data_IF_132534508507
#
_entry.id   IF_132534508507
#
_cell.length_a   1.000
_cell.length_b   1.000
_cell.length_c   1.000
_cell.angle_alpha   90.00
_cell.angle_beta   90.00
_cell.angle_gamma   90.00
#
_symmetry.space_group_name_H-M   'P 1'
#
loop_
_entity.id
_entity.type
_entity.pdbx_description
1 polymer ?
#
# COMPACT_ATOMS: atom_id res chain seq x y z
N UNK A 1 -7.14 5.97 -2.72
CA UNK A 1 -7.62 5.04 -1.75
C UNK A 1 -6.66 4.45 -0.59
N UNK A 2 -7.10 4.50 0.46
CA UNK A 2 -6.05 4.23 1.41
C UNK A 2 -6.36 3.26 2.20
N UNK A 3 -5.25 2.20 2.48
CA UNK A 3 -5.78 0.88 3.30
C UNK A 3 -5.61 0.70 4.48
N UNK A 4 -6.88 0.13 4.95
CA UNK A 4 -6.75 0.01 6.31
C UNK A 4 -6.12 -1.48 7.08
N UNK A 5 -4.85 -1.02 6.90
CA UNK A 5 -4.34 -2.05 7.77
C UNK A 5 -4.48 -3.03 9.26
N UNK A 6 -4.70 -2.35 10.04
CA UNK A 6 -5.51 -2.83 11.02
C UNK A 6 -6.71 -2.75 11.22
N UNK A 7 -7.88 -2.64 10.32
CA UNK A 7 -9.37 -2.67 9.90
C UNK A 7 -9.37 -3.92 9.70
N UNK A 8 -10.72 -4.26 10.00
CA UNK A 8 -11.56 -5.61 9.82
C UNK A 8 -11.34 -5.88 8.00
N UNK A 9 -11.10 -5.02 7.21
CA UNK A 9 -10.79 -5.17 6.07
C UNK A 9 -9.81 -4.49 5.78
N UNK A 10 -9.29 -4.71 4.74
CA UNK A 10 -8.09 -3.79 3.98
C UNK A 10 -8.25 -2.65 2.76
N UNK A 11 -9.68 -3.30 2.16
CA UNK A 11 -10.47 -2.14 1.05
C UNK A 11 -11.55 -2.48 1.46
N UNK A 12 -12.25 -1.32 1.95
CA UNK A 12 -14.12 -1.49 1.66
C UNK A 12 -14.34 -2.55 2.46
N UNK A 13 -15.15 -3.57 1.79
CA UNK A 13 -16.28 -4.56 2.59
C UNK A 13 -15.52 -5.88 2.41
N UNK A 14 -14.60 -6.20 1.27
CA UNK A 14 -14.29 -7.41 0.50
C UNK A 14 -12.87 -8.26 1.00
N UNK A 15 -12.33 -7.35 1.40
CA UNK A 15 -10.83 -8.33 1.69
C UNK A 15 -11.14 -8.43 3.41
N UNK A 16 -10.40 -9.30 3.81
CA UNK A 16 -10.06 -9.08 5.48
C UNK A 16 -8.89 -8.71 5.56
N UNK A 17 -8.33 -8.32 6.61
CA UNK A 17 -6.86 -7.76 6.86
C UNK A 17 -6.83 -8.55 8.12
N UNK A 18 -5.04 -9.39 7.52
CA UNK A 18 -5.20 -10.48 8.41
C UNK A 18 -4.10 -9.58 10.03
N UNK A 19 -4.41 -8.67 9.88
CA UNK A 19 -3.84 -7.59 11.14
C UNK A 19 -5.12 -7.48 12.25
N UNK A 20 -6.26 -7.65 11.45
CA UNK A 20 -7.27 -7.61 12.48
C UNK A 20 -7.68 -8.92 13.35
N UNK A 21 -7.88 -8.90 14.76
CA UNK A 21 -8.15 -9.82 15.78
C UNK A 21 -8.82 -10.54 15.45
N UNK A 22 -10.05 -10.18 14.95
CA UNK A 22 -11.43 -11.37 14.41
C UNK A 22 -10.96 -12.20 13.37
N UNK A 23 -9.61 -11.60 12.40
CA UNK A 23 -9.57 -12.77 10.87
C UNK A 23 -8.70 -13.38 11.61
N UNK A 24 -8.40 -13.53 12.75
CA UNK A 24 -7.32 -14.36 12.73
C UNK A 24 -7.19 -15.68 12.55
N UNK A 25 -8.45 -16.36 12.80
CA UNK A 25 -9.47 -17.74 12.07
C UNK A 25 -9.05 -18.22 11.21
N UNK A 26 -8.91 -16.92 9.98
CA UNK A 26 -8.78 -17.56 8.41
C UNK A 26 -7.34 -17.19 8.18
N UNK A 27 -6.27 -17.65 8.64
CA UNK A 27 -4.85 -16.90 8.91
C UNK A 27 -3.70 -18.05 9.05
N UNK A 28 -2.67 -18.04 8.97
CA UNK A 28 -1.76 -18.89 9.62
C UNK A 28 -0.60 -17.88 9.85
N UNK A 29 0.31 -18.02 10.78
CA UNK A 29 1.40 -17.41 10.75
C UNK A 29 2.74 -17.44 11.21
N UNK A 30 3.80 -17.25 10.68
CA UNK A 30 5.17 -17.87 11.10
C UNK A 30 5.71 -16.23 11.22
N UNK A 31 6.92 -16.59 12.25
CA UNK A 31 7.75 -15.28 12.75
C UNK A 31 9.19 -15.42 12.36
N UNK A 32 9.53 -14.79 11.94
CA UNK A 32 11.40 -14.78 11.91
C UNK A 32 12.08 -13.73 12.45
N UNK A 33 12.67 -13.98 13.87
CA UNK A 33 13.34 -12.35 14.22
C UNK A 33 14.00 -11.60 13.64
N UNK A 34 14.21 -10.45 13.37
CA UNK A 34 15.58 -9.35 12.48
C UNK A 34 15.86 -8.84 13.78
N UNK A 35 17.21 -8.35 13.14
CA UNK A 35 18.26 -7.39 14.10
C UNK A 35 17.49 -5.76 14.52
N UNK A 36 17.94 -5.57 15.57
CA UNK A 36 17.65 -4.38 16.09
C UNK A 36 15.76 -4.04 16.56
N UNK A 37 15.48 -5.44 17.20
CA UNK A 37 14.49 -5.00 17.98
C UNK A 37 13.19 -5.49 16.86
N UNK A 38 13.55 -5.97 15.75
CA UNK A 38 12.10 -6.32 14.53
C UNK A 38 12.09 -7.34 14.62
N UNK A 39 10.65 -8.28 13.75
CA UNK A 39 10.39 -9.36 13.38
C UNK A 39 9.90 -9.48 12.03
N UNK A 40 10.03 -10.42 11.36
CA UNK A 40 8.88 -10.32 9.95
C UNK A 40 8.38 -11.40 10.18
N UNK A 41 6.65 -10.61 10.16
CA UNK A 41 5.72 -11.89 10.48
C UNK A 41 5.39 -12.11 9.03
N UNK A 42 5.29 -13.57 8.25
CA UNK A 42 4.75 -14.04 7.33
C UNK A 42 2.70 -14.51 7.77
N UNK A 43 2.09 -13.71 6.78
CA UNK A 43 0.91 -14.64 7.06
C UNK A 43 0.39 -15.49 5.74
N UNK A 44 -0.11 -16.11 5.65
CA UNK A 44 -0.95 -17.42 5.07
C UNK A 44 -2.63 -17.51 5.03
N UNK A 45 -2.96 -17.62 4.13
CA UNK A 45 -4.59 -18.02 4.22
C UNK A 45 -4.73 -19.41 4.55
N UNK A 46 -5.42 -20.04 5.41
CA UNK A 46 -5.84 -21.59 5.65
C UNK A 46 -6.57 -21.70 4.54
N UNK A 47 -7.48 -21.09 3.88
CA UNK A 47 -8.25 -21.65 2.49
C UNK A 47 -8.06 -20.88 2.05
N UNK A 48 -7.30 -21.13 0.89
CA UNK A 48 -7.25 -19.78 -0.42
C UNK A 48 -8.93 -19.48 -0.70
N UNK A 49 -9.12 -18.29 -1.15
CA UNK A 49 -10.37 -17.26 -1.81
C UNK A 49 -9.68 -15.89 -2.43
N UNK A 50 -11.17 -15.12 -2.88
CA UNK A 50 -10.88 -13.94 -3.07
C UNK A 50 -11.13 -12.96 -1.72
N UNK A 51 -11.53 -13.51 -0.65
CA UNK A 51 -11.41 -12.79 0.44
C UNK A 51 -10.84 -12.27 1.51
N UNK A 52 -9.30 -13.37 1.23
CA UNK A 52 -8.48 -13.83 2.17
C UNK A 52 -6.72 -13.49 1.28
N UNK A 53 -5.68 -13.06 2.03
CA UNK A 53 -4.35 -12.42 0.82
C UNK A 53 -3.42 -13.23 1.75
N UNK A 54 -1.96 -12.72 1.38
CA UNK A 54 -0.96 -13.48 1.84
C UNK A 54 -0.55 -12.21 2.14
N UNK A 55 0.24 -11.89 3.39
CA UNK A 55 1.12 -10.67 3.41
C UNK A 55 2.58 -10.96 4.07
N UNK A 56 3.56 -10.17 4.47
CA UNK A 56 4.54 -10.16 4.80
C UNK A 56 4.95 -8.89 5.21
N UNK A 57 4.75 -8.98 6.58
CA UNK A 57 5.18 -7.33 7.52
C UNK A 57 6.11 -7.42 8.30
N UNK A 58 6.92 -6.30 8.17
CA UNK A 58 8.10 -6.11 9.41
C UNK A 58 7.45 -5.04 10.43
N UNK A 59 7.57 -5.77 11.62
CA UNK A 59 7.06 -5.51 12.88
C UNK A 59 8.06 -4.81 13.72
N UNK A 60 7.85 -3.94 14.74
CA UNK A 60 8.63 -4.00 16.19
C UNK A 60 8.66 -5.05 16.88
N UNK A 61 9.41 -5.73 17.62
CA UNK A 61 9.22 -6.65 18.20
C UNK A 61 8.98 -6.53 19.69
N UNK A 62 8.88 -5.18 20.19
CA UNK A 62 8.16 -5.15 21.72
C UNK A 62 6.71 -4.44 21.71
N UNK A 63 6.56 -4.20 20.30
CA UNK A 63 4.81 -3.37 20.46
C UNK A 63 4.15 -3.85 19.41
N UNK A 64 4.45 -4.42 18.76
CA UNK A 64 3.95 -4.99 17.21
C UNK A 64 3.62 -4.73 16.40
N UNK A 65 4.06 -2.80 16.34
CA UNK A 65 4.03 -2.22 15.21
C UNK A 65 4.77 -2.70 14.28
N UNK A 66 3.52 -2.79 12.83
CA UNK A 66 3.81 -2.74 11.46
C UNK A 66 4.63 -1.27 11.18
N UNK A 67 5.87 -1.59 11.05
CA UNK A 67 6.45 -0.24 9.61
C UNK A 67 6.41 -0.47 8.13
N UNK A 68 6.59 -1.71 8.07
CA UNK A 68 6.00 -1.79 6.53
C UNK A 68 5.45 -3.15 6.07
N UNK A 69 4.71 -3.30 5.27
CA UNK A 69 3.66 -4.12 4.84
C UNK A 69 3.34 -4.69 3.28
N UNK A 70 3.60 -5.78 3.33
CA UNK A 70 3.81 -6.27 1.35
C UNK A 70 2.24 -6.90 1.47
N UNK A 71 1.13 -6.61 0.71
CA UNK A 71 -0.12 -7.83 0.79
C UNK A 71 0.11 -8.35 -0.93
N UNK A 72 -0.25 -9.44 -0.89
CA UNK A 72 -0.80 -9.91 -2.52
C UNK A 72 -1.92 -11.10 -2.29
N UNK A 73 -2.57 -11.04 -3.37
CA UNK A 73 -4.06 -11.18 -3.02
C UNK A 73 -4.63 -11.08 -4.76
N UNK A 74 -5.48 -11.32 -4.76
CA UNK A 74 -6.66 -12.15 -5.95
C UNK A 74 -8.05 -11.57 -5.98
N UNK A 75 -8.53 -10.23 -6.53
CA UNK A 75 -10.06 -10.10 -6.12
C UNK A 75 -10.49 -9.76 -7.99
N UNK A 76 -12.09 -10.50 -8.04
CA UNK A 76 -12.86 -10.00 -9.10
C UNK A 76 -11.63 -10.30 -10.63
N UNK A 77 -11.02 -11.21 -10.74
CA UNK A 77 -10.15 -11.75 -11.87
C UNK A 77 -8.82 -10.44 -11.36
N UNK A 78 -8.61 -10.17 -10.91
CA UNK A 78 -7.26 -9.44 -10.60
C UNK A 78 -6.47 -9.49 -9.63
N UNK A 79 -5.33 -9.96 -10.03
CA UNK A 79 -3.90 -10.19 -9.17
C UNK A 79 -3.43 -8.88 -8.54
N UNK A 80 -3.38 -8.86 -7.32
CA UNK A 80 -2.89 -7.23 -6.90
C UNK A 80 -2.05 -7.56 -6.28
N UNK A 81 -0.99 -6.35 -6.29
CA UNK A 81 0.25 -6.60 -5.16
C UNK A 81 0.14 -5.34 -4.52
N UNK A 82 0.69 -4.95 -2.91
CA UNK A 82 0.76 -3.71 -2.52
C UNK A 82 1.57 -3.78 -1.42
N UNK A 83 2.50 -2.36 -2.13
CA UNK A 83 3.54 -2.20 -0.85
C UNK A 83 2.96 -0.90 -0.06
N UNK A 84 3.02 -0.98 1.14
CA UNK A 84 2.64 -0.19 2.47
C UNK A 84 3.94 -0.08 3.09
N UNK A 85 4.40 1.46 3.42
CA UNK A 85 5.06 2.03 4.55
C UNK A 85 4.45 2.85 5.21
N UNK A 86 4.08 2.77 6.67
CA UNK A 86 3.47 2.81 7.83
C UNK A 86 4.05 4.43 8.38
N UNK A 87 3.25 5.19 8.57
CA UNK A 87 4.03 6.55 9.47
C UNK A 87 4.59 5.68 10.51
N UNK A 88 5.89 6.92 10.90
CA UNK A 88 6.49 6.60 11.98
C UNK A 88 5.86 7.08 13.53
N UNK A 89 5.24 8.34 13.59
CA UNK A 89 5.18 9.15 14.39
C UNK A 89 3.65 9.27 14.94
N UNK A 90 3.49 9.21 16.23
CA UNK A 90 2.29 9.40 16.60
C UNK A 90 1.23 8.53 16.05
N UNK A 91 -0.40 9.41 15.73
CA UNK A 91 -1.16 8.91 15.43
C UNK A 91 -1.27 8.30 13.69
N UNK A 92 -0.32 9.43 12.86
CA UNK A 92 0.40 9.05 11.54
C UNK A 92 0.86 7.61 11.59
N UNK A 93 1.07 6.73 12.73
CA UNK A 93 2.14 5.71 12.79
C UNK A 93 0.96 4.33 12.51
N UNK A 94 -0.42 4.59 13.13
CA UNK A 94 -1.36 3.63 12.36
C UNK A 94 -1.75 3.57 11.27
N UNK A 95 -1.59 4.73 10.36
CA UNK A 95 -1.75 4.85 8.89
C UNK A 95 -0.47 5.08 8.01
N UNK A 96 -1.20 4.33 7.01
CA UNK A 96 -0.16 4.54 5.76
C UNK A 96 0.82 5.61 5.36
N UNK A 97 2.00 5.78 5.10
CA UNK A 97 2.34 7.14 4.76
C UNK A 97 2.96 7.04 3.09
N UNK A 98 3.01 6.17 2.67
CA UNK A 98 2.88 5.65 1.59
C UNK A 98 2.36 4.20 1.16
N UNK A 99 1.80 4.37 -0.15
CA UNK A 99 1.00 2.96 -0.65
C UNK A 99 1.54 2.69 -2.35
N UNK A 100 2.40 1.73 -2.54
CA UNK A 100 2.38 1.24 -3.64
C UNK A 100 1.56 0.29 -4.29
N UNK A 101 0.29 0.27 -5.32
CA UNK A 101 0.05 -0.98 -6.06
C UNK A 101 0.14 -1.49 -7.45
N UNK A 102 0.20 -2.62 -7.36
CA UNK A 102 0.13 -3.18 -8.77
C UNK A 102 -0.85 -4.33 -8.95
N UNK A 103 -1.93 -4.05 -10.05
CA UNK A 103 -2.86 -4.58 -10.76
C UNK A 103 -2.65 -5.22 -11.77
N UNK A 104 -3.03 -6.48 -11.54
CA UNK A 104 -2.70 -7.34 -12.88
C UNK A 104 -4.48 -7.73 -13.55
N UNK A 105 -4.69 -7.39 -14.77
CA UNK A 105 -5.82 -8.05 -14.80
C UNK A 105 -5.88 -8.67 -16.11
N UNK A 106 -6.38 -9.78 -16.69
CA UNK A 106 -6.55 -10.48 -17.73
C UNK A 106 -7.79 -10.30 -18.41
N UNK A 107 -7.97 -10.17 -19.71
CA UNK A 107 -9.28 -10.14 -20.42
C UNK A 107 -9.24 -10.41 -21.68
N UNK A 108 -9.93 -11.46 -22.31
CA UNK A 108 -9.43 -12.27 -23.49
C UNK A 108 -8.46 -11.80 -24.23
N UNK A 109 -7.26 -12.75 -24.08
CA UNK A 109 -6.11 -12.51 -24.07
C UNK A 109 -5.46 -11.44 -23.92
N UNK A 110 -5.68 -10.24 -23.54
CA UNK A 110 -5.05 -8.71 -23.10
C UNK A 110 -4.16 -8.86 -21.48
N UNK A 111 -3.08 -8.37 -21.66
CA UNK A 111 -2.78 -7.97 -20.01
C UNK A 111 -2.79 -6.78 -19.59
N UNK A 112 -3.59 -6.32 -18.90
CA UNK A 112 -3.69 -5.14 -18.09
C UNK A 112 -2.96 -4.81 -16.89
N UNK A 113 -1.76 -4.11 -17.13
CA UNK A 113 -1.05 -3.84 -15.62
C UNK A 113 -1.44 -2.37 -15.29
N UNK A 114 -2.58 -1.87 -14.01
CA UNK A 114 -2.38 -0.94 -13.40
C UNK A 114 -1.32 -0.48 -12.63
N UNK A 115 -0.71 0.13 -12.11
CA UNK A 115 0.34 1.15 -11.19
C UNK A 115 -0.28 2.61 -10.90
N UNK A 116 -0.74 2.24 -9.07
CA UNK A 116 -0.94 3.31 -8.34
C UNK A 116 -0.01 3.30 -7.56
N UNK A 117 0.40 5.08 -7.11
CA UNK A 117 0.91 4.98 -5.67
C UNK A 117 0.62 6.64 -5.33
N UNK A 118 0.57 6.12 -4.00
CA UNK A 118 -0.51 7.40 -3.28
C UNK A 118 0.78 7.81 -2.25
N UNK A 119 0.84 9.24 -1.85
CA UNK A 119 1.65 9.45 -0.54
C UNK A 119 0.60 10.58 0.21
N UNK A 120 0.70 10.12 1.48
CA UNK A 120 -0.03 10.65 2.47
C UNK A 120 0.60 11.99 2.82
N UNK A 121 0.22 12.63 3.77
CA UNK A 121 0.59 13.63 4.94
C UNK A 121 1.58 14.59 4.15
N UNK A 122 0.86 15.14 2.89
CA UNK A 122 1.64 16.05 2.30
C UNK A 122 1.65 17.43 3.19
N UNK A 123 2.58 18.08 2.63
CA UNK A 123 2.44 19.70 3.33
C UNK A 123 2.18 20.18 2.59
N UNK A 124 0.94 21.34 3.14
CA UNK A 124 0.27 22.26 2.35
C UNK A 124 1.15 23.18 1.64
N UNK A 125 1.39 22.98 -0.03
CA UNK A 125 2.67 23.58 -0.54
C UNK A 125 1.93 24.98 -1.30
N UNK A 126 0.83 24.97 -2.18
CA UNK A 126 -0.34 25.31 -2.52
C UNK A 126 -1.00 26.16 -1.87
N UNK A 127 -1.18 27.82 -2.26
CA UNK A 127 -2.50 28.65 -2.15
C UNK A 127 -3.79 28.52 -2.73
N UNK A 128 -4.86 28.37 -2.42
CA UNK A 128 -5.97 27.94 -3.33
C UNK A 128 -6.22 28.93 -4.19
N UNK A 129 -5.62 29.74 -4.60
CA UNK A 129 -5.54 30.60 -5.94
C UNK A 129 -4.54 30.55 -6.79
N UNK A 130 -4.81 30.05 -7.84
CA UNK A 130 -3.38 30.11 -9.09
C UNK A 130 -3.58 31.18 -9.97
N UNK A 131 -2.28 31.98 -9.87
CA UNK A 131 -2.63 33.19 -10.62
C UNK A 131 -1.60 33.24 -12.09
N UNK A 132 -1.29 31.49 -12.19
CA UNK A 132 -0.74 31.21 -13.00
C UNK A 132 -0.53 30.10 -13.62
N UNK A 133 -1.31 29.48 -14.92
CA UNK A 133 -1.83 28.34 -14.98
C UNK A 133 -0.96 27.43 -15.42
N UNK A 134 -0.14 28.35 -16.15
CA UNK A 134 1.16 27.69 -17.10
C UNK A 134 2.39 27.15 -16.65
N UNK A 135 2.64 27.59 -15.50
CA UNK A 135 3.92 27.60 -14.29
C UNK A 135 4.41 26.50 -14.29
N UNK A 136 5.35 25.54 -15.01
CA UNK A 136 5.68 24.37 -14.63
C UNK A 136 6.26 24.03 -13.88
N UNK A 137 6.90 25.14 -12.71
CA UNK A 137 7.57 24.83 -11.79
C UNK A 137 6.73 25.11 -10.47
N UNK A 138 5.32 25.42 -10.71
CA UNK A 138 4.48 25.43 -9.71
C UNK A 138 4.30 24.06 -10.05
N UNK A 139 4.13 23.33 -10.84
CA UNK A 139 3.42 22.17 -11.16
C UNK A 139 4.46 21.26 -10.55
N UNK A 140 5.63 21.24 -11.34
CA UNK A 140 6.63 20.26 -10.46
C UNK A 140 6.92 20.06 -8.56
N UNK A 141 6.13 20.93 -8.17
CA UNK A 141 6.02 21.29 -6.34
C UNK A 141 4.76 20.38 -5.84
N UNK A 142 3.69 20.44 -6.95
CA UNK A 142 2.51 19.37 -6.52
C UNK A 142 2.93 17.85 -6.96
N UNK A 143 4.13 17.44 -7.36
CA UNK A 143 4.33 16.36 -7.26
C UNK A 143 4.80 15.49 -6.53
N UNK A 144 4.71 14.35 -5.54
CA UNK A 144 5.33 13.81 -4.30
C UNK A 144 6.17 13.39 -4.86
N UNK A 145 6.46 13.10 -6.41
CA UNK A 145 7.93 12.07 -6.65
C UNK A 145 8.35 12.34 -7.87
N UNK A 146 9.41 13.11 -7.70
CA UNK A 146 10.08 13.42 -8.44
C UNK A 146 10.02 12.41 -10.14
N UNK A 147 10.46 13.03 -11.35
CA UNK A 147 10.11 12.19 -12.64
C UNK A 147 11.29 11.68 -13.05
N UNK A 148 12.22 10.49 -12.93
CA UNK A 148 13.06 9.68 -13.65
C UNK A 148 12.84 9.98 -15.05
N UNK A 149 14.02 10.14 -15.53
CA UNK A 149 14.18 10.14 -17.04
C UNK A 149 13.59 8.99 -18.17
N UNK A 150 13.19 7.91 -17.52
CA UNK A 150 12.43 7.04 -18.24
C UNK A 150 10.93 6.88 -18.36
N UNK A 151 10.19 7.96 -17.03
CA UNK A 151 9.08 8.37 -16.91
C UNK A 151 8.25 8.87 -17.86
N UNK A 152 9.46 10.23 -18.47
CA UNK A 152 9.40 11.07 -19.04
C UNK A 152 8.89 11.00 -20.70
N UNK A 153 9.34 9.80 -21.49
CA UNK A 153 8.71 9.03 -22.73
C UNK A 153 7.23 8.54 -22.68
N UNK A 154 6.66 8.30 -21.83
CA UNK A 154 5.12 7.88 -21.48
C UNK A 154 4.52 9.05 -21.77
N UNK A 155 5.02 9.86 -20.84
CA UNK A 155 3.83 11.44 -21.10
C UNK A 155 3.72 12.29 -22.17
N UNK A 156 4.63 11.95 -22.99
CA UNK A 156 4.04 12.72 -24.26
C UNK A 156 3.21 12.05 -24.93
N UNK A 157 1.98 12.39 -24.86
CA UNK A 157 0.87 11.75 -25.79
C UNK A 157 0.01 13.52 -26.00
#
# INVERSE_FOLDING_TARGET
MTPTVYGETLFETNILSPFHYKNRRYYKYAVTQLPFGKAQVYVYPRLKNTQVIEARAIVDSKTGKISMVDFEGEYDMTRFYISIIMGKDGFGSLSPARCSMRANFSFMGNKITGMYTTVYGLPKILSDSLNNVADTALMAKVRPIELTKMRLTYTKI
#
